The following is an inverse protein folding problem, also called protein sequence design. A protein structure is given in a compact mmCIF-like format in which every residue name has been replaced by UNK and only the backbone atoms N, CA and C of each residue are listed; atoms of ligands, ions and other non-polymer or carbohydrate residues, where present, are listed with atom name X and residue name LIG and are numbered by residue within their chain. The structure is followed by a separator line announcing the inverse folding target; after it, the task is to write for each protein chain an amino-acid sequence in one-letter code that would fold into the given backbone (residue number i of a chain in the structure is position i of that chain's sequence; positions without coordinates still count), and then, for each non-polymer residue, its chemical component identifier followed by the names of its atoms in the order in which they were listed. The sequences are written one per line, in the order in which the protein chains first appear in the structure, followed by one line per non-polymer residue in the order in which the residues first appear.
data_IF_904766495067
#
_entry.id   IF_904766495067
#
_cell.length_a   1.000
_cell.length_b   1.000
_cell.length_c   1.000
_cell.angle_alpha   90.00
_cell.angle_beta   90.00
_cell.angle_gamma   90.00
#
_symmetry.space_group_name_H-M   'P 1'
#
loop_
_entity.id
_entity.type
_entity.pdbx_description
1 polymer ?
#
# COMPACT_ATOMS: atom_id res chain seq x y z
N UNK A 1 -1.26 5.55 -10.17
CA UNK A 1 -2.16 7.00 -9.83
C UNK A 1 -1.27 7.72 -8.74
N UNK A 2 -1.36 9.43 -8.70
CA UNK A 2 -0.44 9.73 -8.07
C UNK A 2 -1.20 9.90 -6.66
N UNK A 3 -0.38 10.26 -5.28
CA UNK A 3 -0.53 10.77 -4.15
C UNK A 3 -1.03 11.52 -3.96
N UNK A 4 -2.44 11.78 -3.83
CA UNK A 4 -2.74 13.28 -3.25
C UNK A 4 -2.69 13.11 -1.88
N UNK A 5 -2.42 15.23 -1.47
CA UNK A 5 -2.64 14.82 0.10
C UNK A 5 -4.20 15.16 0.34
N UNK A 6 -4.80 14.59 1.43
CA UNK A 6 -6.12 14.55 1.76
C UNK A 6 -7.15 15.89 1.50
N UNK A 7 -6.60 16.89 1.41
CA UNK A 7 -7.13 18.20 1.23
C UNK A 7 -7.34 18.64 0.07
N UNK A 8 -6.41 18.07 -1.28
CA UNK A 8 -6.49 18.51 -2.48
C UNK A 8 -7.67 17.29 -3.04
N UNK A 9 -7.62 16.00 -2.10
CA UNK A 9 -9.01 15.13 -2.62
C UNK A 9 -10.35 15.76 -2.03
N UNK A 10 -10.31 16.72 -1.23
CA UNK A 10 -11.60 16.90 -0.57
C UNK A 10 -11.76 18.38 -1.57
N UNK A 11 -10.85 19.10 -1.89
CA UNK A 11 -11.13 20.05 -2.91
C UNK A 11 -11.55 19.26 -4.22
N UNK A 12 -10.69 18.60 -4.81
CA UNK A 12 -11.50 17.63 -5.87
C UNK A 12 -12.73 17.33 -5.81
N UNK A 13 -13.62 16.52 -4.94
CA UNK A 13 -14.89 16.54 -4.64
C UNK A 13 -15.87 17.39 -4.50
N UNK A 14 -15.33 18.25 -3.91
CA UNK A 14 -16.33 19.45 -4.36
C UNK A 14 -16.63 20.06 -5.65
N UNK A 15 -15.20 20.21 -5.81
CA UNK A 15 -15.13 21.11 -7.44
C UNK A 15 -16.42 19.66 -8.47
N UNK A 16 -16.46 18.73 -8.07
CA UNK A 16 -16.85 17.88 -8.87
C UNK A 16 -18.73 17.87 -8.84
N UNK A 17 -18.92 17.96 -7.42
CA UNK A 17 -20.20 18.65 -7.00
C UNK A 17 -21.13 20.10 -7.38
N UNK A 18 -19.79 20.92 -7.46
CA UNK A 18 -20.08 22.12 -8.37
C UNK A 18 -20.60 21.86 -10.03
N UNK A 19 -19.55 21.00 -10.80
CA UNK A 19 -19.57 20.64 -11.87
C UNK A 19 -20.63 19.51 -12.15
N UNK A 20 -21.79 19.32 -10.93
CA UNK A 20 -22.86 18.39 -11.36
C UNK A 20 -22.74 17.43 -11.98
N UNK A 21 -21.57 17.11 -11.09
CA UNK A 21 -21.08 15.42 -11.22
C UNK A 21 -20.17 15.05 -12.79
N UNK A 22 -20.11 16.35 -13.48
CA UNK A 22 -19.29 16.12 -14.65
C UNK A 22 -17.76 16.27 -14.61
N UNK A 23 -17.29 14.82 -14.80
CA UNK A 23 -15.31 14.81 -14.67
C UNK A 23 -15.26 15.33 -15.53
N UNK A 24 -15.45 15.83 -17.04
CA UNK A 24 -14.70 16.75 -17.69
C UNK A 24 -15.07 18.09 -17.31
N UNK A 25 -16.06 18.47 -17.23
CA UNK A 25 -16.29 19.84 -16.79
C UNK A 25 -15.45 20.33 -15.07
N UNK A 26 -15.09 19.00 -14.33
CA UNK A 26 -14.76 19.34 -12.95
C UNK A 26 -12.70 19.33 -12.91
N UNK A 27 -12.47 18.67 -14.55
CA UNK A 27 -10.89 18.43 -14.60
C UNK A 27 -10.75 20.48 -15.27
N UNK A 28 -11.33 21.07 -15.85
CA UNK A 28 -11.02 21.87 -16.30
C UNK A 28 -11.29 23.10 -14.94
N UNK A 29 -12.19 23.08 -14.43
CA UNK A 29 -12.93 23.94 -12.92
C UNK A 29 -11.80 23.63 -12.25
N UNK A 30 -11.20 22.78 -11.85
CA UNK A 30 -10.23 22.51 -10.55
C UNK A 30 -8.99 23.17 -11.58
N UNK A 31 -8.46 23.13 -12.46
CA UNK A 31 -7.56 23.77 -12.84
C UNK A 31 -7.66 25.23 -12.80
N UNK A 32 -8.37 25.86 -13.14
CA UNK A 32 -8.73 27.20 -13.08
C UNK A 32 -9.16 27.45 -11.57
N UNK A 33 -8.91 27.06 -10.02
CA UNK A 33 -9.32 27.67 -9.12
C UNK A 33 -7.90 27.42 -8.85
N UNK A 34 -7.11 26.26 -9.16
CA UNK A 34 -6.12 25.83 -8.12
C UNK A 34 -4.49 25.72 -9.35
N UNK A 35 -4.16 26.72 -10.06
CA UNK A 35 -3.37 26.94 -11.14
C UNK A 35 -2.14 26.17 -11.02
N UNK A 36 -1.37 26.75 -9.44
CA UNK A 36 -0.27 26.00 -9.15
C UNK A 36 -0.04 25.10 -8.51
N UNK A 37 -1.07 23.65 -9.06
CA UNK A 37 -1.32 22.62 -8.03
C UNK A 37 -0.93 21.79 -9.45
N UNK A 38 -1.23 20.42 -9.05
CA UNK A 38 -1.02 19.34 -10.62
C UNK A 38 -2.75 19.45 -10.59
N UNK A 39 -2.57 19.48 -12.05
CA UNK A 39 -3.70 19.40 -12.72
C UNK A 39 -3.99 17.98 -12.87
N UNK A 40 -4.97 17.88 -11.84
CA UNK A 40 -5.79 16.05 -12.14
C UNK A 40 -6.89 15.96 -13.72
N UNK A 41 -6.34 14.90 -14.45
CA UNK A 41 -6.98 14.47 -15.02
C UNK A 41 -8.72 14.17 -14.97
N UNK A 42 -9.90 14.14 -15.56
CA UNK A 42 -11.23 13.63 -15.45
C UNK A 42 -10.94 12.25 -14.77
N UNK A 43 -10.36 11.37 -14.98
CA UNK A 43 -9.72 10.01 -14.68
C UNK A 43 -9.37 9.68 -13.56
N UNK A 44 -8.39 10.47 -13.21
CA UNK A 44 -8.13 10.78 -11.99
C UNK A 44 -8.82 11.06 -10.60
N UNK A 45 -9.82 12.09 -10.85
CA UNK A 45 -10.87 12.76 -10.05
C UNK A 45 -11.68 11.26 -9.87
N UNK A 46 -12.29 11.13 -10.95
CA UNK A 46 -13.01 9.65 -10.99
C UNK A 46 -12.63 8.79 -10.15
N UNK A 47 -11.52 7.95 -10.18
CA UNK A 47 -11.28 7.26 -9.26
C UNK A 47 -10.99 7.56 -7.77
N UNK A 48 -10.65 8.79 -7.45
CA UNK A 48 -10.73 9.41 -6.35
C UNK A 48 -11.71 9.71 -5.64
N UNK A 49 -13.00 9.33 -6.50
CA UNK A 49 -14.22 9.54 -6.00
C UNK A 49 -14.69 8.25 -5.95
N UNK A 50 -14.62 6.69 -6.67
CA UNK A 50 -14.72 5.83 -6.44
C UNK A 50 -14.25 4.85 -5.22
N UNK A 51 -12.64 5.52 -4.95
CA UNK A 51 -12.66 5.12 -3.97
C UNK A 51 -12.82 5.78 -2.80
N UNK A 52 -12.78 6.97 -2.18
CA UNK A 52 -13.46 7.57 -1.39
C UNK A 52 -15.06 7.09 -1.23
N UNK A 53 -15.90 7.22 -1.76
CA UNK A 53 -17.22 5.97 -1.71
C UNK A 53 -16.74 4.82 -0.84
N UNK A 54 -15.70 4.56 -0.90
CA UNK A 54 -15.28 2.88 -0.49
C UNK A 54 -14.90 3.26 0.95
N UNK A 55 -14.94 4.53 1.46
CA UNK A 55 -14.38 5.17 2.91
C UNK A 55 -12.67 5.34 2.53
N UNK A 56 -11.99 4.96 1.54
CA UNK A 56 -10.28 5.32 1.62
C UNK A 56 -10.33 6.60 1.13
N UNK A 57 -10.36 7.78 1.73
CA UNK A 57 -9.15 9.15 1.07
C UNK A 57 -8.15 9.17 1.02
N UNK A 58 -7.11 8.04 1.89
CA UNK A 58 -5.52 7.48 1.25
C UNK A 58 -6.07 6.71 0.70
N UNK A 59 -4.41 6.48 -0.39
CA UNK A 59 -4.45 5.14 -0.63
C UNK A 59 -3.76 4.05 0.10
N UNK A 60 -4.54 2.96 0.24
CA UNK A 60 -3.90 1.91 1.22
C UNK A 60 -3.04 1.22 0.45
N UNK A 61 -1.55 1.31 1.03
CA UNK A 61 -0.90 0.28 -0.11
C UNK A 61 -1.23 -0.79 0.92
N UNK A 62 -1.78 -1.91 0.65
CA UNK A 62 -1.35 -3.25 1.29
C UNK A 62 -0.22 -3.57 0.81
N UNK A 63 0.92 -3.55 2.03
CA UNK A 63 2.32 -4.51 1.82
C UNK A 63 1.63 -5.90 1.80
N UNK A 64 1.93 -6.07 0.39
CA UNK A 64 2.47 -7.88 -0.13
C UNK A 64 2.93 -8.64 1.36
N UNK A 65 2.73 -9.66 2.20
CA UNK A 65 3.04 -10.02 3.33
C UNK A 65 4.30 -11.51 2.37
N UNK A 66 5.64 -11.99 2.81
CA UNK A 66 5.78 -13.18 2.12
C UNK A 66 4.79 -13.96 1.90
N UNK A 67 4.61 -14.78 0.72
CA UNK A 67 3.95 -16.04 0.89
C UNK A 67 3.84 -16.93 1.86
N UNK A 68 2.61 -17.24 2.16
CA UNK A 68 2.16 -17.86 3.35
C UNK A 68 2.85 -19.33 3.52
N UNK A 69 2.88 -20.24 2.19
CA UNK A 69 3.80 -21.26 2.46
C UNK A 69 5.20 -20.72 2.82
N UNK A 70 6.00 -19.65 2.10
CA UNK A 70 7.28 -19.19 2.52
C UNK A 70 7.03 -19.19 3.86
N UNK A 71 6.05 -18.61 4.63
CA UNK A 71 5.85 -18.09 6.03
C UNK A 71 5.73 -19.22 7.12
N UNK A 72 5.08 -20.06 6.40
CA UNK A 72 5.04 -21.13 7.39
C UNK A 72 6.09 -22.21 7.42
N UNK A 73 7.12 -22.59 6.27
CA UNK A 73 8.27 -23.18 6.08
C UNK A 73 9.53 -22.50 7.43
N UNK A 74 9.61 -21.11 7.11
CA UNK A 74 10.32 -20.41 7.62
C UNK A 74 9.68 -20.85 9.63
N UNK A 75 9.04 -20.84 9.73
CA UNK A 75 7.98 -20.86 11.08
C UNK A 75 8.33 -22.01 11.89
N UNK A 76 8.00 -22.99 11.05
CA UNK A 76 8.25 -23.97 11.10
C UNK A 76 9.93 -24.38 11.29
N UNK A 77 10.72 -24.27 10.35
CA UNK A 77 12.10 -24.69 10.78
C UNK A 77 12.51 -23.67 12.19
N UNK A 78 12.07 -22.33 12.34
CA UNK A 78 12.85 -22.12 14.01
C UNK A 78 11.68 -22.58 15.32
N UNK A 79 10.56 -22.93 14.98
CA UNK A 79 9.88 -23.92 15.92
C UNK A 79 10.56 -25.03 16.05
N UNK A 80 11.35 -25.96 15.01
CA UNK A 80 12.17 -26.61 15.74
C UNK A 80 13.43 -26.77 15.74
N UNK A 81 14.28 -25.86 15.66
CA UNK A 81 15.02 -25.17 16.01
C UNK A 81 15.55 -23.84 15.97
N UNK A 82 15.18 -23.34 17.30
CA UNK A 82 15.32 -21.57 17.54
C UNK A 82 16.78 -21.14 17.31
N UNK A 83 17.47 -21.78 17.06
CA UNK A 83 18.58 -21.27 16.78
C UNK A 83 19.15 -21.48 15.28
N UNK A 84 18.48 -21.91 14.94
CA UNK A 84 18.79 -22.07 12.81
C UNK A 84 18.91 -20.57 12.49
N UNK A 85 20.40 -20.49 11.80
CA UNK A 85 20.22 -19.00 11.19
C UNK A 85 19.85 -18.51 9.65
N UNK A 86 19.53 -17.43 9.44
CA UNK A 86 18.61 -17.25 8.20
C UNK A 86 19.33 -17.69 7.17
N UNK A 87 21.12 -17.86 7.44
CA UNK A 87 21.30 -18.61 5.93
C UNK A 87 21.21 -20.27 5.80
N UNK A 88 21.26 -20.80 7.10
CA UNK A 88 21.09 -22.19 7.09
C UNK A 88 19.31 -22.19 6.68
N UNK A 89 18.26 -21.37 7.03
CA UNK A 89 17.19 -21.77 6.28
C UNK A 89 17.33 -21.42 4.55
N UNK A 90 18.08 -20.43 4.04
CA UNK A 90 18.33 -20.26 2.94
C UNK A 90 19.01 -21.81 2.00
N UNK A 91 19.75 -22.15 2.88
CA UNK A 91 20.64 -23.60 2.68
C UNK A 91 19.38 -25.15 2.28
N UNK A 92 18.75 -24.63 3.71
CA UNK A 92 17.80 -25.99 3.74
C UNK A 92 16.04 -26.12 2.60
N UNK A 93 15.80 -24.71 2.66
CA UNK A 93 14.57 -24.51 1.83
C UNK A 93 14.65 -23.53 0.80
N UNK A 94 15.96 -22.98 0.39
CA UNK A 94 15.98 -21.81 -0.57
C UNK A 94 15.25 -20.60 -0.77
N UNK A 95 14.88 -20.27 0.40
CA UNK A 95 13.83 -18.94 1.11
C UNK A 95 14.72 -18.01 1.43
N UNK A 96 15.01 -16.65 0.46
CA UNK A 96 16.32 -15.89 0.19
C UNK A 96 16.31 -15.41 2.00
N UNK A 97 17.19 -14.74 2.66
CA UNK A 97 17.69 -14.34 3.41
C UNK A 97 16.85 -13.20 3.96
N UNK A 98 16.82 -12.30 3.28
CA UNK A 98 16.02 -11.06 3.65
C UNK A 98 14.27 -11.03 3.19
N UNK A 99 13.80 -12.44 3.02
CA UNK A 99 12.37 -13.00 2.67
C UNK A 99 12.39 -13.73 4.51
N UNK A 100 13.30 -14.68 4.66
CA UNK A 100 13.50 -15.27 6.16
C UNK A 100 13.64 -14.17 7.18
N UNK A 101 14.46 -13.12 7.02
CA UNK A 101 14.09 -12.22 7.91
C UNK A 101 12.71 -11.30 8.39
N UNK A 102 12.47 -11.42 7.17
CA UNK A 102 11.13 -10.11 6.87
C UNK A 102 9.67 -11.22 7.58
N UNK A 103 9.48 -12.67 7.25
CA UNK A 103 8.56 -13.57 7.84
C UNK A 103 8.91 -13.41 9.62
N UNK A 104 10.00 -13.65 10.26
CA UNK A 104 10.80 -13.58 11.34
C UNK A 104 9.84 -12.36 12.52
N UNK A 105 9.89 -11.44 11.61
CA UNK A 105 9.99 -10.48 12.24
C UNK A 105 8.52 -9.58 11.67
N UNK A 106 8.04 -9.94 10.92
CA UNK A 106 6.43 -10.13 10.86
C UNK A 106 5.56 -10.59 12.07
N UNK A 107 6.28 -11.83 12.52
CA UNK A 107 5.80 -12.89 13.43
C UNK A 107 6.79 -12.73 14.84
N UNK A 108 6.87 -11.47 15.04
CA UNK A 108 7.75 -11.54 16.23
C UNK A 108 9.08 -12.39 16.66
N UNK A 109 9.03 -13.16 16.04
CA UNK A 109 10.25 -14.21 16.02
C UNK A 109 11.84 -13.29 16.37
N UNK A 110 12.12 -13.39 17.26
CA UNK A 110 13.60 -12.76 17.13
C UNK A 110 14.42 -13.97 17.54
N UNK A 111 15.33 -14.14 16.26
CA UNK A 111 16.43 -14.94 16.95
C UNK A 111 17.57 -14.62 18.03
N UNK A 112 17.95 -15.57 18.53
CA UNK A 112 18.65 -15.08 19.99
C UNK A 112 18.54 -14.75 21.22
N UNK A 113 17.02 -14.71 21.56
CA UNK A 113 16.04 -14.50 22.85
C UNK A 113 15.81 -16.14 23.02
N UNK A 114 16.44 -16.88 23.90
CA UNK A 114 15.78 -17.62 24.15
C UNK A 114 16.95 -17.80 26.10
#
# INVERSE_FOLDING_TARGET
MAAFPPNEIVDMIRILGEARNNYSAAEGLYAERFPDRRHSDRKVIKRLCDRAEQGFLRRNRRKSGPDEVISLTVIGAVALNPQISTRQIKRQYGIFKSTANRVLKLNKFHPYHI
#
